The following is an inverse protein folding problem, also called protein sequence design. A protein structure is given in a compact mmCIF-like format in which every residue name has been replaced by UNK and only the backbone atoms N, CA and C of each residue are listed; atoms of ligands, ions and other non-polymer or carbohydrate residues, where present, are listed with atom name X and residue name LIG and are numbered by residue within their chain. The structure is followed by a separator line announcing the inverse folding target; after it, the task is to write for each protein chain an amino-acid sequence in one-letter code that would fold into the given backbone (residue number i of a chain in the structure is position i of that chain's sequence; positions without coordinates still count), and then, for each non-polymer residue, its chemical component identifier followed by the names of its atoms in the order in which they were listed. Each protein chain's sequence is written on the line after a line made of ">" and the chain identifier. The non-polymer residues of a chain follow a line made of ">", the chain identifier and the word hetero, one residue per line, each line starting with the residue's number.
data_IF_258281628828
#
_entry.id   IF_258281628828
#
_cell.length_a   1.000
_cell.length_b   1.000
_cell.length_c   1.000
_cell.angle_alpha   90.00
_cell.angle_beta   90.00
_cell.angle_gamma   90.00
#
_symmetry.space_group_name_H-M   'P 1'
#
loop_
_entity.id
_entity.type
_entity.pdbx_description
1 polymer ?
#
# COMPACT_ATOMS: atom_id res chain seq x y z
N UNK A 1 32.36 9.37 -8.39
CA UNK A 1 30.92 9.40 -8.95
C UNK A 1 30.11 9.25 -7.29
N UNK A 2 29.85 10.35 -7.07
CA UNK A 2 28.55 10.04 -5.78
C UNK A 2 27.78 9.83 -6.67
N UNK A 3 27.37 8.08 -6.24
CA UNK A 3 25.95 7.57 -6.19
C UNK A 3 25.41 8.37 -4.96
N UNK A 4 24.48 9.79 -4.96
CA UNK A 4 23.36 10.40 -4.33
C UNK A 4 22.61 9.09 -3.96
N UNK A 5 22.31 8.27 -3.15
CA UNK A 5 21.29 7.26 -2.18
C UNK A 5 20.53 8.45 -2.42
N UNK A 6 19.49 9.24 -3.31
CA UNK A 6 18.85 9.76 -3.02
C UNK A 6 17.73 8.98 -2.33
N UNK A 7 17.29 9.08 -0.91
CA UNK A 7 16.41 7.80 -0.59
C UNK A 7 15.06 9.18 -0.58
N UNK A 8 13.71 8.33 -0.41
CA UNK A 8 12.49 9.44 -0.61
C UNK A 8 11.45 8.59 0.89
N UNK A 9 10.66 9.00 1.51
CA UNK A 9 10.39 8.63 2.88
C UNK A 9 8.96 8.33 2.24
N UNK A 10 8.02 6.99 2.63
CA UNK A 10 6.94 7.04 1.99
C UNK A 10 6.27 6.99 3.68
N UNK A 11 4.88 7.59 3.79
CA UNK A 11 4.00 7.56 4.66
C UNK A 11 2.85 7.42 4.12
N UNK A 12 2.02 6.41 4.64
CA UNK A 12 0.86 6.05 4.67
C UNK A 12 -0.15 6.04 5.68
N UNK A 13 -1.30 6.45 5.34
CA UNK A 13 -2.12 6.66 6.94
C UNK A 13 -2.97 5.55 6.14
N UNK A 14 -3.47 4.22 7.29
CA UNK A 14 -4.21 2.93 7.47
C UNK A 14 -4.17 2.63 8.31
N UNK A 15 -6.04 2.08 8.67
CA UNK A 15 -6.45 2.07 9.99
C UNK A 15 -5.20 0.52 10.84
N UNK A 16 -5.73 0.48 12.14
CA UNK A 16 -4.65 -0.11 12.72
C UNK A 16 -4.74 -1.61 12.44
N UNK A 17 -6.05 -1.85 12.20
CA UNK A 17 -6.60 -3.12 12.14
C UNK A 17 -5.73 -3.83 10.28
N UNK A 18 -5.96 -3.13 9.91
CA UNK A 18 -5.26 -3.35 8.47
C UNK A 18 -3.82 -3.72 8.76
N UNK A 19 -3.28 -2.34 9.24
CA UNK A 19 -1.82 -2.64 9.46
C UNK A 19 -1.46 -3.95 10.58
N UNK A 20 -2.07 -4.26 11.33
CA UNK A 20 -1.68 -5.56 12.51
C UNK A 20 -1.33 -6.67 11.24
N UNK A 21 -2.33 -6.64 10.65
CA UNK A 21 -2.85 -8.25 10.11
C UNK A 21 -2.32 -8.11 8.72
N UNK A 22 -1.85 -6.87 8.31
CA UNK A 22 -0.55 -7.27 6.99
C UNK A 22 0.32 -6.92 7.91
N UNK A 23 1.19 -6.76 8.52
CA UNK A 23 2.41 -6.90 9.33
C UNK A 23 2.23 -8.57 9.95
N UNK A 24 1.50 -9.10 10.10
CA UNK A 24 1.38 -10.57 10.38
C UNK A 24 1.55 -11.64 9.46
N UNK A 25 0.77 -11.44 8.65
CA UNK A 25 0.94 -12.12 6.99
C UNK A 25 2.27 -12.08 6.63
N UNK A 26 2.72 -10.63 6.65
CA UNK A 26 3.82 -9.89 5.97
C UNK A 26 4.80 -10.84 6.10
N UNK A 27 5.10 -10.66 7.65
CA UNK A 27 6.43 -11.72 8.20
C UNK A 27 5.91 -13.26 8.55
N UNK A 28 4.84 -13.94 8.38
CA UNK A 28 4.66 -15.27 8.02
C UNK A 28 5.47 -15.56 6.44
N UNK A 29 5.30 -14.56 5.52
CA UNK A 29 5.79 -14.86 4.35
C UNK A 29 7.56 -14.39 4.05
N UNK A 30 7.60 -14.19 5.56
CA UNK A 30 9.19 -13.78 5.48
C UNK A 30 9.63 -11.77 4.97
N UNK A 31 8.50 -11.02 5.20
CA UNK A 31 9.08 -9.94 4.97
C UNK A 31 9.08 -8.94 5.92
N UNK A 32 9.26 -8.16 5.89
CA UNK A 32 8.57 -6.51 6.71
C UNK A 32 7.94 -5.77 5.61
N UNK A 33 7.24 -4.84 6.58
CA UNK A 33 6.53 -4.24 6.03
C UNK A 33 7.11 -3.28 5.06
N UNK A 34 8.41 -2.46 4.89
CA UNK A 34 9.40 -2.00 4.69
C UNK A 34 9.39 -2.48 3.09
N UNK A 35 10.09 -3.59 3.24
CA UNK A 35 10.77 -4.57 2.28
C UNK A 35 9.28 -4.46 1.06
N UNK A 36 8.20 -5.24 1.49
CA UNK A 36 6.98 -4.97 0.58
C UNK A 36 6.61 -3.65 0.06
N UNK A 37 6.51 -2.73 0.82
CA UNK A 37 6.00 -1.60 0.18
C UNK A 37 7.41 -1.33 -0.89
N UNK A 38 8.60 -1.53 -0.81
CA UNK A 38 9.71 -1.45 -1.98
C UNK A 38 9.69 -2.06 -2.96
N UNK A 39 9.26 -3.63 -2.49
CA UNK A 39 8.41 -4.00 -4.06
C UNK A 39 7.70 -4.04 -4.89
N UNK A 40 6.94 -3.52 -3.94
CA UNK A 40 5.33 -3.04 -4.56
C UNK A 40 5.23 -1.89 -5.32
N UNK A 41 6.36 -0.80 -4.71
CA UNK A 41 6.23 0.23 -6.09
C UNK A 41 7.42 0.12 -6.96
N UNK A 42 8.49 -0.70 -6.85
CA UNK A 42 8.90 -1.01 -8.40
C UNK A 42 8.56 -2.17 -9.26
N UNK A 43 7.07 -2.82 -8.66
CA UNK A 43 7.07 -3.28 -9.90
C UNK A 43 5.64 -2.43 -10.55
N UNK A 44 4.99 -1.67 -9.89
CA UNK A 44 4.26 -0.50 -10.48
C UNK A 44 4.48 0.30 -11.71
N UNK A 45 6.02 0.43 -10.73
CA UNK A 45 6.93 1.77 -11.82
C UNK A 45 7.65 0.27 -13.14
N UNK A 46 8.06 -0.49 -13.14
CA UNK A 46 8.21 -1.33 -14.14
C UNK A 46 7.11 -1.37 -15.13
N UNK A 47 5.80 -2.13 -14.40
CA UNK A 47 5.09 -2.49 -15.08
C UNK A 47 3.80 -1.80 -15.68
N UNK A 48 3.75 -0.51 -15.02
CA UNK A 48 2.84 0.54 -15.49
C UNK A 48 1.38 -0.16 -14.87
N UNK A 49 1.43 -0.95 -13.80
CA UNK A 49 -0.13 -1.59 -13.84
C UNK A 49 0.29 -2.27 -12.42
N UNK A 50 -1.12 -2.19 -11.69
CA UNK A 50 -0.99 -2.58 -9.94
C UNK A 50 -0.75 -4.43 -10.42
N UNK A 51 0.13 -5.02 -9.61
CA UNK A 51 0.56 -6.48 -9.39
C UNK A 51 -0.96 -7.46 -8.65
N UNK A 52 -1.90 -6.70 -8.99
CA UNK A 52 -2.85 -7.30 -8.50
C UNK A 52 -3.95 -6.42 -9.00
N UNK A 53 -5.10 -7.24 -9.88
CA UNK A 53 -6.54 -6.68 -9.73
C UNK A 53 -7.12 -6.06 -9.06
N UNK A 54 -7.25 -4.70 -8.84
CA UNK A 54 -7.99 -3.73 -7.96
C UNK A 54 -9.27 -4.08 -7.56
N UNK A 55 -9.77 -4.39 -6.54
CA UNK A 55 -11.11 -5.21 -6.52
C UNK A 55 -11.70 -3.62 -5.43
N UNK A 56 -11.89 -2.42 -6.49
CA UNK A 56 -12.63 -1.24 -6.48
C UNK A 56 -13.57 -1.17 -5.61
N UNK A 57 -14.16 -2.92 -5.74
CA UNK A 57 -15.69 -3.10 -5.00
C UNK A 57 -15.45 -3.37 -4.05
N UNK A 58 -14.48 -4.23 -3.08
CA UNK A 58 -14.10 -4.15 -2.30
C UNK A 58 -13.49 -2.75 -1.39
N UNK A 59 -13.14 -2.01 -1.78
CA UNK A 59 -12.59 -0.75 -1.29
C UNK A 59 -13.86 0.15 -1.08
N UNK A 60 -15.18 0.31 -1.64
CA UNK A 60 -16.18 0.60 -1.68
C UNK A 60 -17.02 0.36 -0.64
N UNK A 61 -17.17 -1.24 0.02
CA UNK A 61 -17.69 -1.83 0.68
C UNK A 61 -17.13 -1.06 2.56
N UNK A 62 -16.19 -1.03 2.28
CA UNK A 62 -14.78 -0.52 3.80
C UNK A 62 -14.63 0.85 3.68
N UNK A 63 -16.16 1.29 3.03
CA UNK A 63 -15.90 3.09 3.05
C UNK A 63 -14.78 3.24 2.49
N UNK A 64 -13.92 3.35 1.49
CA UNK A 64 -12.58 4.10 0.75
C UNK A 64 -13.09 4.49 -0.64
N UNK A 65 -12.55 5.32 -1.26
CA UNK A 65 -12.66 6.10 -2.20
C UNK A 65 -10.95 4.96 -3.15
N UNK A 66 -10.44 5.51 -4.17
CA UNK A 66 -9.58 5.10 -4.91
C UNK A 66 -8.31 5.66 -4.27
N UNK A 67 -8.66 6.83 -3.61
CA UNK A 67 -7.23 7.87 -2.77
C UNK A 67 -7.42 7.20 -1.36
N UNK A 68 -8.24 6.15 -0.64
CA UNK A 68 -7.69 5.61 0.41
C UNK A 68 -8.81 6.40 1.40
N UNK A 69 -8.91 7.33 1.01
CA UNK A 69 -10.04 8.22 1.95
C UNK A 69 -11.58 7.92 2.44
N UNK A 70 -11.92 8.00 3.35
CA UNK A 70 -13.46 7.59 3.61
C UNK A 70 -14.27 8.42 3.09
N UNK A 71 -15.13 7.92 2.29
CA UNK A 71 -16.25 8.88 1.54
C UNK A 71 -17.37 9.41 2.46
N UNK A 72 -17.11 10.51 2.29
CA UNK A 72 -18.41 11.65 3.09
C UNK A 72 -19.74 11.38 2.98
N UNK A 73 -20.41 10.73 3.69
CA UNK A 73 -21.77 10.83 4.17
C UNK A 73 -21.75 11.83 3.48
N UNK A 74 -22.42 12.37 1.97
CA UNK A 74 -23.68 13.16 2.09
C UNK A 74 -24.60 13.38 2.86
N UNK A 75 -24.48 13.98 3.71
CA UNK A 75 -25.81 14.48 4.80
C UNK A 75 -26.87 14.42 4.34
#
# INVERSE_FOLDING_TARGET
>A
MKLQDETARVFARVDVATKAAAEEALSEMGFSVSAAITIFLRQVARDKKFPFTPDTGYLAKIGLDNKGRKKKQKK
#
